data_IF_616626928726
#
_entry.id   IF_616626928726
#
_cell.length_a   1.000
_cell.length_b   1.000
_cell.length_c   1.000
_cell.angle_alpha   90.00
_cell.angle_beta   90.00
_cell.angle_gamma   90.00
#
_symmetry.space_group_name_H-M   'P 1'
#
loop_
_entity.id
_entity.type
_entity.pdbx_description
1 polymer ?
#
# COMPACT_ATOMS: atom_id res chain seq x y z
N UNK A 1 -5.67 -18.52 -10.72
CA UNK A 1 -4.83 -18.13 -9.41
C UNK A 1 -5.07 -17.13 -8.76
N UNK A 2 -4.47 -17.21 -7.00
CA UNK A 2 -4.89 -15.97 -6.41
C UNK A 2 -3.70 -14.93 -6.71
N UNK A 3 -4.06 -13.80 -6.74
CA UNK A 3 -3.40 -12.68 -7.06
C UNK A 3 -2.41 -12.84 -5.70
N UNK A 4 -1.31 -12.96 -5.55
CA UNK A 4 -0.39 -12.79 -4.53
C UNK A 4 -0.07 -11.46 -3.88
N UNK A 5 -0.25 -10.90 -4.54
CA UNK A 5 0.08 -9.21 -3.96
C UNK A 5 -0.99 -8.67 -3.41
N UNK A 6 -1.96 -9.36 -3.27
CA UNK A 6 -3.66 -9.12 -2.79
C UNK A 6 -3.56 -9.50 -1.38
N UNK A 7 -2.49 -10.47 -0.92
CA UNK A 7 -2.36 -11.03 0.19
C UNK A 7 -1.25 -10.02 1.08
N UNK A 8 -0.54 -9.30 0.09
CA UNK A 8 0.24 -8.36 0.53
C UNK A 8 -0.73 -6.93 1.12
N UNK A 9 -1.51 -6.05 0.15
CA UNK A 9 -2.62 -5.22 -0.35
C UNK A 9 -3.23 -5.25 1.06
N UNK A 10 -3.82 -6.60 1.53
CA UNK A 10 -4.83 -7.21 3.02
C UNK A 10 -4.25 -6.88 4.01
N UNK A 11 -2.68 -6.94 3.94
CA UNK A 11 -2.63 -6.75 5.15
C UNK A 11 -2.03 -5.37 5.37
N UNK A 12 -1.58 -4.64 4.45
CA UNK A 12 -1.84 -3.29 4.68
C UNK A 12 -2.74 -2.58 5.25
N UNK A 13 -3.89 -2.84 4.31
CA UNK A 13 -4.89 -2.44 4.97
C UNK A 13 -5.73 -2.92 6.56
N UNK A 14 -5.01 -3.94 6.62
CA UNK A 14 -4.85 -4.14 8.47
C UNK A 14 -4.15 -3.11 9.61
N UNK A 15 -3.06 -2.86 8.60
CA UNK A 15 -2.01 -2.59 9.48
C UNK A 15 -2.28 -0.77 9.43
N UNK A 16 -2.67 -0.62 8.16
CA UNK A 16 -3.05 1.22 8.75
C UNK A 16 -4.36 1.28 9.36
N UNK A 17 -5.12 0.21 9.26
CA UNK A 17 -6.19 0.59 10.08
C UNK A 17 -6.18 0.94 11.60
N UNK A 18 -5.29 -0.38 11.95
CA UNK A 18 -4.81 0.02 13.17
C UNK A 18 -3.74 0.39 13.79
N UNK A 19 -2.88 1.30 12.58
CA UNK A 19 -2.25 2.50 13.26
C UNK A 19 -3.07 3.74 13.31
N UNK A 20 -4.02 4.13 13.13
CA UNK A 20 -5.59 4.74 13.30
C UNK A 20 -4.81 5.91 13.88
N UNK A 21 -4.11 6.95 12.90
CA UNK A 21 -3.01 7.90 12.63
C UNK A 21 -1.95 7.91 13.47
N UNK A 22 -1.58 6.76 13.55
CA UNK A 22 0.16 6.88 14.21
C UNK A 22 0.82 6.98 13.05
N UNK A 23 1.51 8.27 12.46
CA UNK A 23 2.32 8.42 11.44
C UNK A 23 3.57 7.66 11.57
N UNK A 24 4.86 7.05 12.52
CA UNK A 24 5.11 6.53 12.50
C UNK A 24 5.14 4.81 12.35
N UNK A 25 3.82 4.14 12.43
CA UNK A 25 3.04 2.82 12.71
C UNK A 25 2.48 2.77 11.15
N UNK A 26 2.11 3.51 10.64
CA UNK A 26 1.30 4.21 9.06
C UNK A 26 3.39 3.67 8.01
N UNK A 27 3.92 4.71 8.47
CA UNK A 27 5.31 4.57 7.79
C UNK A 27 5.53 2.97 7.89
N UNK A 28 5.55 2.36 9.04
CA UNK A 28 6.48 1.04 9.18
C UNK A 28 5.12 0.34 8.13
N UNK A 29 3.87 0.32 8.28
CA UNK A 29 2.89 -0.52 7.56
C UNK A 29 3.42 -0.21 5.88
N UNK A 30 3.67 0.64 5.42
CA UNK A 30 3.81 1.14 4.31
C UNK A 30 4.91 0.02 3.53
N UNK A 31 6.07 0.46 4.70
CA UNK A 31 7.38 -0.32 4.22
C UNK A 31 7.49 -2.06 3.98
N UNK A 32 6.35 -2.25 4.74
CA UNK A 32 6.63 -3.56 4.97
C UNK A 32 5.49 -4.40 3.75
N UNK A 33 4.50 -3.62 3.31
CA UNK A 33 3.76 -3.90 1.95
C UNK A 33 4.87 -3.63 1.22
N UNK A 34 5.86 -2.93 1.07
CA UNK A 34 7.03 -2.15 -0.47
C UNK A 34 7.72 -3.68 -0.28
N UNK A 35 8.19 -4.12 1.04
CA UNK A 35 8.93 -5.29 0.82
C UNK A 35 8.21 -6.66 1.11
N UNK A 36 7.33 -6.88 0.94
CA UNK A 36 6.30 -7.84 0.47
C UNK A 36 6.51 -7.86 -0.51
N UNK A 37 5.39 -6.83 -1.26
CA UNK A 37 5.81 -6.92 -2.78
C UNK A 37 7.06 -6.93 -3.39
N UNK A 38 8.25 -6.57 -3.43
CA UNK A 38 9.56 -7.00 -3.72
C UNK A 38 9.96 -8.28 -3.22
N UNK A 39 9.51 -8.81 -1.94
CA UNK A 39 10.00 -10.09 -1.89
C UNK A 39 9.15 -11.55 -2.54
N UNK A 40 8.07 -11.05 -3.46
CA UNK A 40 6.92 -12.04 -4.39
C UNK A 40 7.15 -11.45 -5.71
N UNK A 41 7.90 -10.24 -6.07
CA UNK A 41 8.06 -10.09 -7.31
C UNK A 41 9.73 -10.56 -7.60
N UNK A 42 10.30 -10.74 -6.67
CA UNK A 42 12.00 -11.55 -6.94
C UNK A 42 12.90 -10.56 -6.79
N UNK A 43 12.67 -8.91 -6.30
CA UNK A 43 13.32 -7.77 -6.11
C UNK A 43 13.11 -6.86 -7.20
N UNK A 44 13.81 -6.02 -7.19
CA UNK A 44 13.26 -4.56 -7.98
C UNK A 44 13.64 -3.11 -7.79
N UNK A 45 13.42 -2.33 -8.46
CA UNK A 45 13.13 -0.80 -7.91
C UNK A 45 11.59 -0.82 -7.50
N UNK A 46 10.96 -0.66 -6.87
CA UNK A 46 9.51 -0.41 -6.85
C UNK A 46 9.16 0.65 -7.59
N UNK A 47 9.77 1.29 -7.76
CA UNK A 47 9.45 2.96 -9.29
C UNK A 47 9.25 1.81 -10.24
N UNK A 48 10.00 0.56 -11.26
CA UNK A 48 9.47 -0.17 -12.48
C UNK A 48 8.90 -1.19 -11.93
N UNK A 49 8.11 -1.23 -11.21
CA UNK A 49 7.29 -2.07 -10.57
C UNK A 49 5.61 -1.59 -10.41
N UNK A 50 5.75 -0.38 -10.75
CA UNK A 50 4.02 0.10 -10.37
C UNK A 50 4.03 -0.07 -9.35
N UNK A 51 4.65 -0.17 -8.62
CA UNK A 51 3.99 -0.62 -6.52
C UNK A 51 3.00 0.34 -6.08
N UNK A 52 3.15 1.54 -6.48
CA UNK A 52 2.70 2.93 -5.42
C UNK A 52 1.07 3.04 -6.65
N UNK A 53 1.06 2.85 -7.87
CA UNK A 53 0.26 3.05 -8.57
C UNK A 53 -0.76 1.36 -8.25
N UNK A 54 -0.22 -0.20 -7.84
CA UNK A 54 -1.03 -1.19 -7.13
C UNK A 54 -1.98 -1.22 -5.93
N UNK A 55 -0.66 0.04 -5.32
CA UNK A 55 -1.81 -0.14 -3.53
C UNK A 55 -2.39 1.83 -3.01
N UNK A 56 -2.20 2.30 -4.40
CA UNK A 56 -2.99 3.69 -4.28
C UNK A 56 -4.13 3.88 -5.68
N UNK A 57 -3.59 3.62 -7.12
CA UNK A 57 -3.99 4.07 -8.13
C UNK A 57 -4.93 3.41 -8.94
N UNK A 58 -4.36 1.82 -8.94
CA UNK A 58 -4.99 1.10 -10.09
C UNK A 58 -5.97 0.11 -9.19
N UNK A 59 -6.99 0.33 -8.99
CA UNK A 59 -8.68 -0.35 -8.27
C UNK A 59 -9.49 -0.41 -9.56
N UNK A 60 -10.40 -1.82 -9.91
CA UNK A 60 -11.48 -1.71 -10.14
C UNK A 60 -12.82 -1.24 -9.64
N UNK A 61 -14.02 -0.64 -9.35
CA UNK A 61 -15.09 -0.62 -8.73
C UNK A 61 -14.98 -2.18 -8.16
N UNK A 62 -14.65 -3.43 -8.36
CA UNK A 62 -14.94 -4.66 -7.84
C UNK A 62 -13.96 -4.80 -7.22
N UNK A 63 -12.41 -4.42 -7.04
CA UNK A 63 -11.26 -4.12 -6.28
C UNK A 63 -10.63 -3.31 -6.25
N UNK A 64 -11.13 -2.32 -5.31
CA UNK A 64 -10.46 -0.71 -5.01
C UNK A 64 -9.12 -0.67 -4.72
N UNK A 65 -8.07 0.29 -4.86
CA UNK A 65 -6.59 0.11 -4.27
C UNK A 65 -7.37 -0.16 -2.89
N UNK A 66 -5.88 -0.77 -2.37
CA UNK A 66 -5.52 -1.22 -0.88
C UNK A 66 -5.64 0.51 0.11
N UNK A 67 -5.12 1.54 0.02
CA UNK A 67 -5.37 2.28 0.99
C UNK A 67 -6.65 2.99 0.79
N UNK A 68 -7.73 2.91 -0.19
CA UNK A 68 -9.54 2.95 -0.58
C UNK A 68 -9.89 2.24 0.08
N UNK A 69 -9.23 0.92 0.74
CA UNK A 69 -10.23 -0.19 1.62
C UNK A 69 -9.68 0.06 3.43
N UNK A 70 -9.12 1.09 3.31
CA UNK A 70 -9.18 1.57 5.20
C UNK A 70 -10.01 1.47 5.18
N UNK A 71 -10.81 0.96 6.84
CA UNK A 71 -11.99 1.41 7.25
C UNK A 71 -11.85 2.79 7.79
N UNK A 72 -12.82 3.84 7.74
CA UNK A 72 -12.61 4.72 8.52
C UNK A 72 -11.54 6.08 7.79
N UNK A 73 -10.78 5.65 6.66
CA UNK A 73 -9.71 6.62 6.11
C UNK A 73 -10.61 7.56 5.71
N UNK A 74 -9.99 8.93 5.83
CA UNK A 74 -10.25 10.13 4.44
C UNK A 74 -9.62 10.47 3.68
N UNK A 75 -10.02 11.19 2.67
CA UNK A 75 -9.24 11.65 1.45
C UNK A 75 -7.87 12.00 1.30
N UNK A 76 -7.46 12.78 2.68
CA UNK A 76 -6.89 13.30 3.60
C UNK A 76 -5.56 11.95 4.07
N UNK A 77 -6.15 11.20 4.50
CA UNK A 77 -5.31 9.75 4.82
C UNK A 77 -4.72 9.24 3.79
N UNK A 78 -5.83 8.82 2.77
CA UNK A 78 -5.69 8.30 1.74
C UNK A 78 -4.12 9.27 0.29
N UNK A 79 -4.59 10.59 0.57
CA UNK A 79 -3.79 11.37 -0.18
C UNK A 79 -2.14 11.06 0.78
N UNK A 80 -1.95 11.22 1.63
CA UNK A 80 -1.15 11.65 2.93
C UNK A 80 -0.14 9.96 2.54
N UNK A 81 -0.57 8.87 2.66
CA UNK A 81 -0.60 7.79 2.51
C UNK A 81 0.24 7.44 1.31
N UNK A 82 -0.55 7.51 -0.19
CA UNK A 82 0.04 8.00 -1.58
C UNK A 82 1.14 8.30 -1.66
N UNK A 83 1.20 9.67 -1.00
CA UNK A 83 2.81 10.14 -0.97
C UNK A 83 3.79 10.22 -0.29
N UNK A 84 3.77 9.33 0.50
CA UNK A 84 4.44 8.85 1.75
C UNK A 84 4.65 6.96 1.02
N UNK A 85 3.51 6.68 0.37
CA UNK A 85 4.05 5.39 -0.52
C UNK A 85 5.19 5.51 -1.56
N UNK A 86 4.75 6.30 -2.27
CA UNK A 86 5.11 7.18 -3.54
C UNK A 86 6.69 7.54 -3.15
N UNK A 87 7.12 8.10 -2.12
CA UNK A 87 8.31 8.61 -1.33
C UNK A 87 8.87 7.53 -1.06
N UNK A 88 8.72 6.45 -0.16
CA UNK A 88 8.95 5.27 0.34
C UNK A 88 9.46 4.31 -1.28
N UNK A 89 9.12 4.70 -2.25
CA UNK A 89 9.23 3.85 -3.90
C UNK A 89 10.28 4.42 -4.50
N UNK A 90 10.47 5.61 -4.11
CA UNK A 90 11.94 6.03 -5.02
C UNK A 90 11.23 7.54 -6.17
N UNK A 91 9.94 7.35 -5.72
CA UNK A 91 9.03 8.13 -7.10
C UNK A 91 9.69 9.90 -6.49
#
# INVERSE_FOLDING_TARGET
>A
MSDPYRGVADKLVEELAAANGDSSAEELALQKAIKGYLDIAGGGEPAELGLAEYFAQEGSVENPPALERVPGATDEDIERWSDLLADLAGY
#
